data_IF_077523531721
#
_entry.id   IF_077523531721
#
_cell.length_a   1.000
_cell.length_b   1.000
_cell.length_c   1.000
_cell.angle_alpha   90.00
_cell.angle_beta   90.00
_cell.angle_gamma   90.00
#
_symmetry.space_group_name_H-M   'P 1'
#
loop_
_entity.id
_entity.type
_entity.pdbx_description
1 polymer ?
#
# COMPACT_ATOMS: atom_id res chain seq x y z
N UNK A 1 -29.90 -28.04 27.76
CA UNK A 1 -30.18 -26.77 27.66
C UNK A 1 -29.74 -25.55 27.85
N UNK A 2 -28.19 -25.11 27.55
CA UNK A 2 -27.27 -23.78 28.41
C UNK A 2 -28.18 -22.71 27.25
N UNK A 3 -28.18 -22.11 28.49
CA UNK A 3 -28.91 -20.50 27.67
C UNK A 3 -27.58 -20.01 27.90
N UNK A 4 -26.87 -19.45 26.54
CA UNK A 4 -26.34 -18.31 26.31
C UNK A 4 -26.69 -16.86 26.86
N UNK A 5 -26.31 -16.73 28.19
CA UNK A 5 -26.28 -15.11 29.26
C UNK A 5 -26.26 -13.81 27.84
N UNK A 6 -26.76 -13.22 27.63
CA UNK A 6 -26.32 -11.71 26.16
C UNK A 6 -25.33 -11.01 27.02
N UNK A 7 -24.79 -10.96 26.77
CA UNK A 7 -23.29 -10.14 26.85
C UNK A 7 -23.79 -8.34 26.80
N UNK A 8 -23.29 -7.99 28.16
CA UNK A 8 -23.52 -6.41 27.61
C UNK A 8 -23.00 -5.72 26.64
N UNK A 9 -23.95 -4.81 25.54
CA UNK A 9 -23.46 -4.30 24.62
C UNK A 9 -21.89 -3.46 24.92
N UNK A 10 -21.87 -3.01 25.62
CA UNK A 10 -21.03 -1.80 26.22
C UNK A 10 -19.35 -2.38 26.08
N UNK A 11 -19.33 -4.16 26.16
CA UNK A 11 -18.58 -4.59 26.27
C UNK A 11 -17.45 -5.15 25.03
N UNK A 12 -18.27 -4.54 23.33
CA UNK A 12 -18.11 -4.90 22.56
C UNK A 12 -16.89 -4.04 22.21
N UNK A 13 -15.54 -4.63 22.46
CA UNK A 13 -14.32 -3.40 21.35
C UNK A 13 -14.86 -3.82 20.18
N UNK A 14 -14.56 -2.38 19.38
CA UNK A 14 -14.32 -2.51 18.03
C UNK A 14 -13.16 -3.29 18.00
N UNK A 15 -12.45 -4.52 17.10
CA UNK A 15 -11.56 -5.17 16.68
C UNK A 15 -11.00 -3.76 15.16
N UNK A 16 -9.48 -4.43 15.33
CA UNK A 16 -9.08 -3.12 14.17
C UNK A 16 -9.26 -3.80 13.11
N UNK A 17 -9.56 -2.60 11.84
CA UNK A 17 -9.70 -2.84 11.22
C UNK A 17 -8.89 -2.45 9.92
N UNK A 18 -8.94 -4.01 8.91
CA UNK A 18 -7.82 -3.65 8.27
C UNK A 18 -8.22 -3.28 7.14
N UNK A 19 -7.47 -2.45 6.34
CA UNK A 19 -7.38 -1.95 4.79
C UNK A 19 -6.59 -2.37 3.77
N UNK A 20 -6.97 -2.86 2.66
CA UNK A 20 -5.92 -2.81 1.28
C UNK A 20 -6.55 -2.13 0.13
N UNK A 21 -5.15 -1.42 -0.10
CA UNK A 21 -5.45 -0.12 -1.28
C UNK A 21 -4.24 -0.35 -2.04
N UNK A 22 -4.05 0.34 -2.89
CA UNK A 22 -2.84 0.67 -3.98
C UNK A 22 -3.24 1.99 -4.26
N UNK A 23 -1.86 3.27 -4.33
CA UNK A 23 -1.49 4.37 -4.78
C UNK A 23 -0.86 4.24 -5.60
N UNK A 24 -1.23 4.82 -6.91
CA UNK A 24 -0.77 4.79 -8.20
C UNK A 24 0.11 6.16 -7.81
N UNK A 25 1.49 6.48 -8.63
CA UNK A 25 2.65 7.10 -8.76
C UNK A 25 3.02 8.14 -7.56
N UNK A 26 2.41 7.45 -6.29
CA UNK A 26 2.79 7.63 -4.74
C UNK A 26 3.95 6.70 -4.23
N UNK A 27 4.83 6.86 -3.87
CA UNK A 27 6.46 6.27 -2.76
C UNK A 27 6.08 6.69 -1.35
N UNK A 28 5.28 5.69 -0.59
CA UNK A 28 4.89 6.15 0.63
C UNK A 28 6.71 6.12 1.65
N UNK A 29 7.30 5.53 0.98
CA UNK A 29 9.00 5.74 1.58
C UNK A 29 9.66 6.79 0.92
N UNK A 30 9.17 7.73 0.46
CA UNK A 30 9.76 8.57 -0.15
C UNK A 30 11.06 8.48 -1.37
N UNK A 31 11.02 7.09 -1.16
CA UNK A 31 12.08 6.72 -2.92
C UNK A 31 11.69 7.68 -4.04
N UNK A 32 12.45 8.03 -4.51
CA UNK A 32 12.42 8.95 -5.43
C UNK A 32 14.08 8.31 -6.90
N UNK A 33 13.47 7.75 -7.73
CA UNK A 33 14.10 7.38 -9.14
C UNK A 33 14.98 8.47 -9.39
N UNK A 34 16.46 8.81 -9.38
CA UNK A 34 16.61 10.43 -9.94
C UNK A 34 17.52 10.28 -11.20
N UNK A 35 18.21 9.16 -11.55
CA UNK A 35 18.78 9.03 -12.58
C UNK A 35 18.52 7.38 -13.32
N UNK A 36 17.97 7.03 -14.63
CA UNK A 36 18.35 5.77 -15.38
C UNK A 36 19.54 6.28 -16.20
N UNK A 37 20.76 5.74 -15.92
CA UNK A 37 21.65 5.35 -17.16
C UNK A 37 21.37 4.20 -17.75
N UNK A 38 21.54 4.03 -19.34
CA UNK A 38 20.97 3.43 -20.54
C UNK A 38 22.51 3.43 -21.04
N UNK A 39 23.18 1.94 -20.75
CA UNK A 39 24.63 2.19 -21.33
C UNK A 39 24.64 1.19 -23.04
N UNK A 40 25.02 1.56 -23.69
CA UNK A 40 25.07 1.27 -25.06
C UNK A 40 24.95 2.30 -26.15
N UNK A 41 25.48 1.80 -27.58
CA UNK A 41 25.77 2.74 -28.51
C UNK A 41 24.34 3.17 -28.91
N UNK A 42 24.48 4.69 -28.86
CA UNK A 42 23.05 5.43 -29.05
C UNK A 42 22.07 4.88 -30.95
N UNK A 43 21.04 4.57 -30.51
CA UNK A 43 20.35 4.24 -30.98
C UNK A 43 19.59 5.31 -32.44
N UNK A 44 19.25 5.32 -33.37
CA UNK A 44 18.76 6.48 -34.13
C UNK A 44 17.20 7.29 -33.40
N UNK A 45 16.90 6.91 -32.08
CA UNK A 45 15.74 7.36 -31.38
C UNK A 45 16.36 7.03 -29.98
N UNK A 46 16.15 8.28 -29.19
CA UNK A 46 16.07 8.40 -27.90
C UNK A 46 15.92 7.25 -26.98
N UNK A 47 16.60 6.58 -26.15
CA UNK A 47 16.24 5.73 -25.18
C UNK A 47 14.31 6.03 -24.45
N UNK A 48 13.01 5.77 -24.63
CA UNK A 48 12.39 6.10 -23.74
C UNK A 48 12.95 5.21 -22.42
N UNK A 49 12.34 6.31 -21.05
CA UNK A 49 12.69 5.73 -19.70
C UNK A 49 11.19 6.48 -19.46
N UNK A 50 10.58 5.40 -18.48
CA UNK A 50 9.44 5.25 -18.00
C UNK A 50 10.20 4.69 -16.12
N UNK A 51 9.03 5.89 -15.42
CA UNK A 51 9.11 5.53 -14.27
C UNK A 51 7.68 5.31 -13.50
N UNK A 52 7.30 4.30 -12.95
CA UNK A 52 5.99 4.42 -12.34
C UNK A 52 6.03 3.67 -10.40
N UNK A 53 5.51 4.68 -9.71
CA UNK A 53 5.86 3.99 -8.24
C UNK A 53 4.13 3.75 -8.25
N UNK A 54 4.26 2.43 -7.47
CA UNK A 54 2.97 1.70 -6.80
C UNK A 54 3.05 1.24 -5.14
N UNK A 55 2.66 1.81 -4.47
CA UNK A 55 2.65 1.68 -3.43
C UNK A 55 1.30 0.57 -2.93
N UNK A 56 1.53 -0.52 -2.23
CA UNK A 56 0.76 -1.30 -1.96
C UNK A 56 0.53 -1.70 -0.20
N UNK A 57 -0.77 -1.65 0.24
CA UNK A 57 -1.14 -1.97 1.58
C UNK A 57 -0.87 -3.32 1.63
N UNK A 58 -0.24 -3.81 2.85
CA UNK A 58 0.44 -5.32 3.37
C UNK A 58 -0.34 -5.05 4.91
N UNK A 59 0.08 -4.65 5.61
CA UNK A 59 -0.91 -4.94 6.98
C UNK A 59 -1.11 -3.30 7.46
N UNK A 60 -1.90 -2.88 6.49
CA UNK A 60 -2.47 -1.52 6.63
C UNK A 60 -3.23 -1.42 7.87
N UNK A 61 -3.15 -1.48 9.42
CA UNK A 61 -4.53 -1.84 10.69
C UNK A 61 -4.76 -0.41 11.11
N UNK A 62 -5.77 0.27 11.26
CA UNK A 62 -6.45 1.05 12.03
C UNK A 62 -7.21 0.79 13.15
N UNK A 63 -6.80 1.00 14.32
CA UNK A 63 -7.67 1.37 15.54
C UNK A 63 -9.08 2.70 15.55
N UNK A 64 -10.25 1.59 15.88
CA UNK A 64 -11.07 3.12 16.07
C UNK A 64 -11.62 3.58 17.34
#
# INVERSE_FOLDING_TARGET
LEVSSPVPAWRLELGAAHASFQLPSLSCSGLRVRFLRISGPPGPAPAQRWVRYLTHSDSYVLRL
#
